data_IF_067287727400
#
_entry.id   IF_067287727400
#
_cell.length_a   1.000
_cell.length_b   1.000
_cell.length_c   1.000
_cell.angle_alpha   90.00
_cell.angle_beta   90.00
_cell.angle_gamma   90.00
#
_symmetry.space_group_name_H-M   'P 1'
#
loop_
_entity.id
_entity.type
_entity.pdbx_description
1 polymer ?
#
# COMPACT_ATOMS: atom_id res chain seq x y z
N UNK A 1 55.34 9.00 -39.10
CA UNK A 1 54.38 9.36 -40.35
C UNK A 1 52.87 8.00 -39.84
N UNK A 2 52.21 8.19 -38.67
CA UNK A 2 51.37 6.89 -38.31
C UNK A 2 49.55 7.59 -38.10
N UNK A 3 48.80 7.37 -39.01
CA UNK A 3 47.62 8.33 -38.84
C UNK A 3 46.99 7.33 -37.98
N UNK A 4 46.28 8.10 -36.67
CA UNK A 4 44.92 8.38 -36.47
C UNK A 4 43.96 6.66 -36.49
N UNK A 5 43.39 6.34 -34.95
CA UNK A 5 41.83 6.02 -34.45
C UNK A 5 41.64 5.81 -33.58
N UNK A 6 41.22 5.88 -32.28
CA UNK A 6 39.76 6.11 -32.07
C UNK A 6 40.17 4.82 -30.72
N UNK A 7 40.32 4.77 -30.13
CA UNK A 7 39.60 4.36 -28.46
C UNK A 7 39.22 5.86 -28.09
N UNK A 8 38.29 6.93 -28.32
CA UNK A 8 37.38 7.26 -27.51
C UNK A 8 36.23 6.46 -26.29
N UNK A 9 37.15 6.55 -25.35
CA UNK A 9 36.02 6.43 -24.05
C UNK A 9 34.32 6.75 -24.04
N UNK A 10 34.09 5.87 -24.71
CA UNK A 10 32.34 5.99 -24.35
C UNK A 10 32.76 5.83 -23.18
N UNK A 11 32.38 6.91 -22.02
CA UNK A 11 31.77 7.59 -20.80
C UNK A 11 30.55 6.89 -21.13
N UNK A 12 30.24 5.33 -20.97
CA UNK A 12 29.17 4.82 -20.49
C UNK A 12 27.79 5.38 -19.43
N UNK A 13 27.07 6.34 -20.55
CA UNK A 13 26.26 7.35 -19.77
C UNK A 13 25.52 6.65 -18.45
N UNK A 14 25.65 6.92 -17.91
CA UNK A 14 24.68 6.21 -16.66
C UNK A 14 23.27 6.13 -16.96
N UNK A 15 22.96 4.82 -17.87
CA UNK A 15 21.36 4.96 -18.50
C UNK A 15 20.64 5.32 -16.67
N UNK A 16 19.97 6.45 -16.82
CA UNK A 16 18.51 6.74 -16.66
C UNK A 16 18.20 6.28 -15.41
N UNK A 17 18.82 6.38 -14.16
CA UNK A 17 18.19 6.46 -12.84
C UNK A 17 16.89 7.15 -12.68
N UNK A 18 15.80 8.27 -13.69
CA UNK A 18 15.10 8.89 -13.87
C UNK A 18 13.75 8.75 -14.34
N UNK A 19 13.89 7.13 -14.70
CA UNK A 19 12.45 6.32 -15.40
C UNK A 19 12.02 5.74 -14.65
N UNK A 20 12.71 4.81 -13.76
CA UNK A 20 12.49 4.11 -12.71
C UNK A 20 11.20 4.37 -11.42
N UNK A 21 11.45 5.54 -11.10
CA UNK A 21 10.40 6.02 -10.12
C UNK A 21 8.86 6.13 -10.74
N UNK A 22 8.81 6.54 -11.98
CA UNK A 22 7.23 6.47 -12.50
C UNK A 22 6.94 5.07 -12.06
N UNK A 23 6.84 3.65 -12.34
CA UNK A 23 6.65 2.08 -12.37
C UNK A 23 6.75 2.11 -10.30
N UNK A 24 7.91 2.45 -9.95
CA UNK A 24 7.66 2.48 -8.41
C UNK A 24 6.72 3.04 -7.46
N UNK A 25 6.39 4.26 -8.22
CA UNK A 25 5.42 5.01 -7.35
C UNK A 25 4.06 4.29 -7.90
N UNK A 26 3.68 4.21 -9.26
CA UNK A 26 2.71 2.91 -9.91
C UNK A 26 2.41 1.53 -8.71
N UNK A 27 3.68 1.38 -8.50
CA UNK A 27 3.38 -0.31 -7.63
C UNK A 27 2.76 0.13 -5.80
N UNK A 28 3.80 1.41 -5.39
CA UNK A 28 3.37 1.69 -3.74
C UNK A 28 2.25 2.23 -3.85
N UNK A 29 1.45 3.36 -5.12
CA UNK A 29 0.38 3.59 -4.71
C UNK A 29 -0.59 2.62 -4.88
N UNK A 30 -0.49 1.69 -5.93
CA UNK A 30 -1.50 0.35 -6.09
C UNK A 30 -1.67 -0.33 -4.89
N UNK A 31 -0.96 -0.63 -4.48
CA UNK A 31 -0.50 -1.63 -2.99
C UNK A 31 -0.77 -1.19 -2.11
N UNK A 32 -0.97 0.30 -1.90
CA UNK A 32 -1.55 1.27 -0.82
C UNK A 32 -3.05 1.28 -1.00
N UNK A 33 -3.56 1.49 -2.61
CA UNK A 33 -4.85 1.20 -2.68
C UNK A 33 -5.68 -0.18 -2.70
N UNK A 34 -4.96 -1.15 -2.94
CA UNK A 34 -5.06 -2.24 -2.66
C UNK A 34 -5.54 -2.44 -0.84
N UNK A 35 -4.45 -2.41 -0.05
CA UNK A 35 -4.51 -2.28 1.42
C UNK A 35 -5.81 -1.21 2.28
N UNK A 36 -5.98 -0.24 1.04
CA UNK A 36 -7.00 0.56 1.62
C UNK A 36 -8.61 -0.46 1.33
N UNK A 37 -8.55 -1.16 0.31
CA UNK A 37 -9.75 -1.67 -0.57
C UNK A 37 -9.79 -3.04 0.79
N UNK A 38 -8.77 -3.29 1.17
CA UNK A 38 -9.52 -4.88 1.82
C UNK A 38 -9.70 -4.24 3.52
N UNK A 39 -8.85 -2.97 3.93
CA UNK A 39 -9.61 -3.10 5.31
C UNK A 39 -11.09 -1.95 5.37
N UNK A 40 -11.56 -1.23 4.07
CA UNK A 40 -13.36 -0.84 3.61
C UNK A 40 -14.08 -2.06 3.59
N UNK A 41 -13.66 -2.98 3.15
CA UNK A 41 -14.26 -4.30 2.55
C UNK A 41 -14.65 -5.29 3.77
N UNK A 42 -12.95 -5.37 4.37
CA UNK A 42 -13.58 -5.88 5.95
C UNK A 42 -14.55 -5.00 7.10
N UNK A 43 -13.92 -3.67 7.37
CA UNK A 43 -14.70 -3.09 8.00
C UNK A 43 -15.78 -3.11 7.39
N UNK A 44 -16.64 -2.92 5.97
CA UNK A 44 -17.81 -3.04 5.64
C UNK A 44 -18.32 -4.10 5.64
N UNK A 45 -18.00 -5.23 5.80
CA UNK A 45 -18.95 -6.94 6.21
C UNK A 45 -18.93 -6.55 7.55
N UNK A 46 -17.96 -6.21 8.30
CA UNK A 46 -17.68 -6.32 10.02
C UNK A 46 -19.00 -5.58 10.68
N UNK A 47 -19.25 -4.14 10.05
CA UNK A 47 -19.87 -3.20 10.60
C UNK A 47 -21.61 -3.10 10.65
N UNK A 48 -22.00 -3.93 9.43
CA UNK A 48 -23.26 -3.82 8.76
C UNK A 48 -23.68 -2.60 8.72
N UNK A 49 -25.20 -2.92 8.31
CA UNK A 49 -25.98 -1.61 7.68
C UNK A 49 -26.88 -0.98 8.88
N UNK A 50 -25.85 -1.07 10.24
CA UNK A 50 -26.93 -0.63 11.25
C UNK A 50 -27.17 1.14 11.25
N UNK A 51 -28.08 1.43 11.52
CA UNK A 51 -28.79 2.92 11.53
C UNK A 51 -27.39 3.94 12.26
N UNK A 52 -26.74 3.78 13.02
CA UNK A 52 -25.54 4.83 13.29
C UNK A 52 -24.03 5.11 12.35
N UNK A 53 -24.24 3.83 11.53
CA UNK A 53 -23.05 3.53 10.54
C UNK A 53 -23.74 4.42 9.29
N UNK A 54 -25.07 5.25 9.05
CA UNK A 54 -24.92 5.90 7.66
C UNK A 54 -24.14 7.45 7.66
N UNK A 55 -23.77 8.47 9.10
CA UNK A 55 -22.82 9.12 9.10
C UNK A 55 -21.25 8.96 8.98
N UNK A 56 -21.09 7.37 8.75
CA UNK A 56 -19.29 6.65 8.04
C UNK A 56 -19.59 6.69 6.41
N UNK A 57 -21.09 6.80 6.10
CA UNK A 57 -21.38 6.46 4.25
C UNK A 57 -20.64 7.28 3.73
N UNK A 58 -20.56 8.63 3.99
CA UNK A 58 -19.67 9.20 2.91
C UNK A 58 -18.26 9.24 2.74
N UNK A 59 -17.97 8.71 3.87
CA UNK A 59 -16.46 8.44 4.79
C UNK A 59 -16.28 7.38 3.85
N UNK A 60 -16.80 6.11 3.89
CA UNK A 60 -16.94 5.07 2.87
C UNK A 60 -16.82 5.27 1.75
N UNK A 61 -17.65 6.07 0.84
CA UNK A 61 -17.91 6.02 -0.80
C UNK A 61 -16.09 6.73 -0.58
N UNK A 62 -16.12 7.61 -0.15
CA UNK A 62 -14.46 8.74 -0.41
C UNK A 62 -13.40 7.88 -0.24
N UNK A 63 -13.32 6.74 0.64
CA UNK A 63 -12.50 6.00 0.86
C UNK A 63 -12.59 5.50 -0.31
N UNK A 64 -13.58 4.72 -0.21
CA UNK A 64 -13.58 3.52 -2.09
C UNK A 64 -13.41 4.10 -2.92
N UNK A 65 -13.73 5.34 -3.29
CA UNK A 65 -13.22 6.24 -4.40
C UNK A 65 -11.62 6.45 -4.48
N UNK A 66 -11.45 6.42 -3.32
CA UNK A 66 -9.87 6.53 -3.53
C UNK A 66 -9.01 5.27 -3.25
N UNK A 67 -9.69 4.69 -2.76
CA UNK A 67 -9.14 3.60 -2.90
C UNK A 67 -9.49 2.11 -4.71
N UNK A 68 -10.39 2.85 -5.33
CA UNK A 68 -10.20 2.74 -6.67
C UNK A 68 -9.54 3.29 -7.45
N UNK A 69 -9.41 4.82 -7.37
CA UNK A 69 -7.65 5.54 -8.04
C UNK A 69 -6.61 5.07 -7.58
N UNK A 70 -6.44 4.73 -6.70
CA UNK A 70 -5.00 4.52 -6.09
C UNK A 70 -4.80 2.99 -6.61
N UNK A 71 -5.66 2.17 -6.70
CA UNK A 71 -5.67 0.80 -7.34
C UNK A 71 -5.37 0.53 -8.86
N UNK A 72 -6.21 1.61 -9.70
CA UNK A 72 -6.01 2.03 -10.68
C UNK A 72 -4.93 2.61 -11.46
N UNK A 73 -3.87 3.14 -10.72
CA UNK A 73 -2.63 3.56 -10.85
C UNK A 73 -1.55 2.48 -10.70
N UNK A 74 -1.86 0.92 -10.15
CA UNK A 74 -1.16 0.19 -10.08
C UNK A 74 -0.77 -0.46 -11.51
N UNK A 75 -1.77 -0.02 -12.71
CA UNK A 75 -1.84 -0.65 -14.17
C UNK A 75 -0.03 -1.01 -14.84
N UNK A 76 0.50 0.24 -14.81
CA UNK A 76 1.45 0.64 -15.43
C UNK A 76 2.72 -0.37 -14.50
N UNK A 77 2.48 -0.84 -13.15
CA UNK A 77 3.27 -1.40 -12.84
C UNK A 77 2.79 -3.17 -12.87
N UNK A 78 1.73 -3.47 -13.32
CA UNK A 78 1.47 -4.69 -13.61
C UNK A 78 2.02 -5.22 -14.97
N UNK A 79 1.70 -3.76 -15.90
CA UNK A 79 2.27 -4.24 -17.53
C UNK A 79 3.49 -4.80 -17.72
N UNK A 80 4.57 -4.22 -16.57
CA UNK A 80 5.94 -4.58 -16.47
C UNK A 80 6.10 -5.87 -15.93
N UNK A 81 5.19 -6.78 -15.52
CA UNK A 81 5.43 -8.00 -15.06
C UNK A 81 5.44 -9.07 -16.29
N UNK A 82 6.45 -10.29 -15.84
CA UNK A 82 6.66 -11.14 -17.12
C UNK A 82 5.40 -11.67 -17.12
N UNK A 83 5.07 -12.31 -18.64
CA UNK A 83 4.09 -13.04 -19.10
C UNK A 83 3.42 -13.64 -18.13
N UNK A 84 3.86 -15.37 -17.68
CA UNK A 84 2.76 -15.87 -16.95
C UNK A 84 2.18 -15.19 -15.93
N UNK A 85 2.71 -14.53 -14.99
CA UNK A 85 2.39 -13.15 -14.16
C UNK A 85 1.72 -12.11 -14.31
N UNK A 86 1.81 -11.22 -15.23
CA UNK A 86 1.08 -10.27 -15.70
C UNK A 86 -0.66 -10.44 -15.83
N UNK A 87 -0.66 -11.75 -16.71
CA UNK A 87 -2.49 -12.36 -16.76
C UNK A 87 -2.83 -12.11 -15.36
N UNK A 88 -2.19 -13.28 -14.65
CA UNK A 88 -2.67 -13.04 -13.31
C UNK A 88 -3.11 -12.22 -12.58
N UNK A 89 -2.39 -10.98 -12.73
CA UNK A 89 -2.35 -9.86 -11.84
C UNK A 89 -3.05 -8.97 -12.52
N UNK A 90 -3.41 -8.93 -13.50
CA UNK A 90 -4.23 -7.97 -14.66
C UNK A 90 -5.87 -8.77 -14.11
N UNK A 91 -5.81 -9.98 -14.43
CA UNK A 91 -7.44 -10.55 -13.92
C UNK A 91 -7.46 -10.06 -12.15
N UNK A 92 -7.03 -10.31 -11.68
CA UNK A 92 -7.20 -10.58 -9.70
C UNK A 92 -7.35 -8.66 -9.42
N UNK A 93 -6.36 -7.86 -10.67
CA UNK A 93 -6.84 -6.13 -10.35
C UNK A 93 -8.10 -5.88 -11.28
N UNK A 94 -8.49 -6.40 -12.28
CA UNK A 94 -9.57 -6.41 -12.99
C UNK A 94 -11.02 -6.44 -12.36
N UNK A 95 -10.93 -7.94 -11.32
CA UNK A 95 -11.77 -7.73 -10.07
C UNK A 95 -11.86 -7.45 -9.16
N UNK A 96 -10.73 -7.03 -8.62
CA UNK A 96 -10.78 -5.94 -7.53
C UNK A 96 -11.22 -4.92 -7.70
N UNK A 97 -11.03 -4.04 -9.11
CA UNK A 97 -11.98 -3.32 -9.18
C UNK A 97 -13.57 -3.79 -9.06
N UNK A 98 -13.75 -4.37 -10.05
CA UNK A 98 -15.05 -4.80 -10.53
C UNK A 98 -15.92 -4.83 -8.64
N UNK A 99 -15.34 -5.56 -8.14
CA UNK A 99 -15.63 -5.73 -6.28
C UNK A 99 -15.76 -4.79 -6.01
N UNK A 100 -14.87 -3.72 -6.36
CA UNK A 100 -14.88 -2.32 -5.25
C UNK A 100 -15.70 -1.34 -5.96
N UNK A 101 -15.64 -1.30 -6.87
CA UNK A 101 -16.98 -1.01 -8.04
C UNK A 101 -18.44 -1.55 -7.37
N UNK A 102 -18.67 -2.67 -7.26
CA UNK A 102 -20.00 -2.89 -6.95
C UNK A 102 -20.33 -3.18 -5.53
N UNK A 103 -19.44 -2.91 -4.28
CA UNK A 103 -19.51 -2.70 -3.25
C UNK A 103 -19.69 -1.15 -3.18
N UNK A 104 -19.34 -0.26 -4.13
CA UNK A 104 -19.74 1.12 -4.13
C UNK A 104 -21.28 1.19 -4.43
N UNK A 105 -21.59 0.55 -5.58
CA UNK A 105 -22.68 0.97 -5.46
C UNK A 105 -23.46 0.04 -4.49
N UNK A 106 -23.23 -1.01 -4.11
CA UNK A 106 -24.22 -1.07 -2.83
C UNK A 106 -24.21 -0.35 -1.60
N UNK A 107 -23.28 0.54 -1.14
CA UNK A 107 -22.89 1.54 -0.52
C UNK A 107 -24.55 2.39 -0.66
N UNK A 108 -24.62 3.04 -2.32
CA UNK A 108 -25.11 4.04 -3.00
C UNK A 108 -26.65 3.08 -2.21
N UNK A 109 -27.04 1.76 -2.85
CA UNK A 109 -27.96 1.23 -3.07
C UNK A 109 -27.75 0.24 -2.06
N UNK A 110 -28.27 0.28 -0.98
CA UNK A 110 -28.19 -0.82 0.29
C UNK A 110 -29.08 -1.85 0.18
N UNK A 111 -28.53 -2.80 0.12
CA UNK A 111 -29.73 -4.50 0.01
C UNK A 111 -29.70 -4.82 1.69
N UNK A 112 -31.15 -4.24 2.14
CA UNK A 112 -30.87 -5.03 3.70
C UNK A 112 -31.31 -6.59 3.84
N UNK A 113 -30.31 -7.01 4.59
CA UNK A 113 -30.74 -8.70 4.75
C UNK A 113 -30.39 -9.23 4.06
N UNK A 114 -29.35 -9.17 3.13
CA UNK A 114 -28.69 -9.70 1.75
C UNK A 114 -27.45 -9.97 2.01
N UNK A 115 -27.17 -11.50 2.08
CA UNK A 115 -25.62 -11.73 2.38
C UNK A 115 -24.36 -11.28 0.98
N UNK A 116 -25.02 -10.78 0.15
CA UNK A 116 -24.22 -10.20 -1.10
C UNK A 116 -23.25 -8.97 -0.66
N UNK A 117 -23.46 -8.52 0.21
CA UNK A 117 -22.21 -7.45 0.70
C UNK A 117 -21.12 -8.05 1.04
N UNK A 118 -21.51 -8.90 1.66
CA UNK A 118 -19.89 -9.54 2.85
C UNK A 118 -19.12 -10.80 1.47
N UNK A 119 -20.21 -11.22 0.85
CA UNK A 119 -19.60 -12.15 -0.83
C UNK A 119 -18.92 -10.69 -1.20
N UNK A 120 -19.68 -10.48 -1.73
CA UNK A 120 -18.33 -9.31 -2.61
C UNK A 120 -16.99 -8.40 -1.99
N UNK A 121 -17.25 -8.27 -0.56
CA UNK A 121 -16.52 -7.87 0.10
C UNK A 121 -15.12 -8.65 -0.13
N UNK A 122 -15.53 -10.24 0.33
CA UNK A 122 -14.86 -11.33 0.38
C UNK A 122 -13.92 -11.47 -0.68
N UNK A 123 -14.53 -11.70 -2.22
CA UNK A 123 -14.27 -11.61 -3.02
C UNK A 123 -13.01 -10.55 -3.78
N UNK A 124 -13.66 -9.39 -3.11
CA UNK A 124 -12.46 -7.98 -3.38
C UNK A 124 -11.44 -7.97 -2.35
N UNK A 125 -11.74 -8.76 -1.36
CA UNK A 125 -10.40 -9.03 -0.86
C UNK A 125 -8.99 -9.87 -0.96
N UNK A 126 -9.74 -11.02 -1.47
CA UNK A 126 -8.69 -12.14 -1.83
C UNK A 126 -8.24 -11.47 -3.14
N UNK A 127 -9.07 -10.65 -3.80
CA UNK A 127 -8.67 -10.42 -5.60
C UNK A 127 -7.57 -9.16 -4.89
N UNK A 128 -7.50 -8.21 -4.03
CA UNK A 128 -6.82 -7.38 -3.84
C UNK A 128 -5.88 -7.61 -3.51
N UNK A 129 -5.80 -8.83 -2.59
CA UNK A 129 -4.61 -9.57 -1.81
C UNK A 129 -3.83 -10.02 -3.17
N UNK A 130 -4.30 -11.18 -4.23
CA UNK A 130 -4.06 -11.73 -5.07
C UNK A 130 -2.80 -11.03 -5.67
N UNK A 131 -3.83 -10.10 -6.52
CA UNK A 131 -2.96 -9.23 -7.05
C UNK A 131 -1.53 -8.13 -6.19
N UNK A 132 -1.72 -8.04 -5.56
CA UNK A 132 -0.45 -7.55 -4.33
C UNK A 132 0.74 -9.00 -4.17
N UNK A 133 0.10 -10.31 -4.19
CA UNK A 133 1.15 -11.22 -4.22
C UNK A 133 1.89 -11.59 -5.83
N UNK A 134 0.81 -11.78 -6.49
CA UNK A 134 0.93 -11.94 -8.06
C UNK A 134 2.13 -10.91 -8.36
N UNK A 135 1.91 -9.74 -8.43
CA UNK A 135 2.91 -8.85 -8.78
C UNK A 135 4.71 -8.95 -8.16
N UNK A 136 4.82 -10.09 -7.20
CA UNK A 136 6.10 -10.89 -6.83
C UNK A 136 6.78 -11.82 -7.70
N UNK A 137 7.47 -11.47 -8.25
CA UNK A 137 8.46 -12.61 -8.78
C UNK A 137 8.20 -13.85 -8.68
N UNK A 138 7.96 -15.08 -8.47
CA UNK A 138 8.25 -16.39 -7.49
C UNK A 138 9.81 -16.75 -7.57
N UNK A 139 10.45 -16.77 -9.30
CA UNK A 139 11.34 -17.51 -9.69
C UNK A 139 12.91 -16.96 -8.90
N UNK A 140 12.74 -16.02 -7.93
CA UNK A 140 14.21 -15.63 -7.40
C UNK A 140 13.65 -14.99 -5.81
N UNK A 141 12.70 -14.89 -5.74
CA UNK A 141 12.35 -14.10 -4.32
C UNK A 141 12.38 -14.96 -3.28
N UNK A 142 12.66 -14.33 -2.25
CA UNK A 142 12.99 -14.21 -0.41
C UNK A 142 12.14 -15.05 -0.39
N UNK A 143 12.03 -16.39 0.64
CA UNK A 143 10.96 -17.00 1.04
C UNK A 143 9.83 -15.81 2.19
N UNK A 144 9.94 -14.62 2.33
CA UNK A 144 9.56 -13.82 3.37
C UNK A 144 8.71 -12.48 2.09
N UNK A 145 9.16 -12.74 0.79
CA UNK A 145 9.01 -11.06 -0.62
C UNK A 145 7.64 -11.44 -0.29
N UNK A 146 6.45 -12.14 -0.05
CA UNK A 146 5.08 -12.16 -0.53
C UNK A 146 4.23 -11.62 0.81
N UNK A 147 4.83 -12.40 2.11
CA UNK A 147 4.39 -11.80 2.94
C UNK A 147 4.46 -10.28 3.82
N UNK A 148 6.10 -9.65 3.47
CA UNK A 148 6.24 -8.39 3.88
C UNK A 148 5.52 -7.61 2.71
N UNK A 149 5.01 -8.11 1.55
CA UNK A 149 4.35 -7.12 0.41
C UNK A 149 3.15 -7.19 0.73
N UNK A 150 2.45 -7.99 1.26
CA UNK A 150 0.95 -8.48 1.74
C UNK A 150 0.83 -7.26 3.04
N UNK A 151 1.85 -7.10 4.43
CA UNK A 151 2.07 -6.69 5.41
C UNK A 151 2.37 -5.06 5.19
N UNK A 152 3.19 -4.69 4.38
CA UNK A 152 3.46 -3.34 3.65
C UNK A 152 2.18 -2.70 2.95
N UNK A 153 1.32 -3.31 1.74
CA UNK A 153 0.29 -3.09 1.34
C UNK A 153 -0.71 -2.81 2.24
N UNK A 154 -1.18 -3.54 3.37
CA UNK A 154 -2.24 -3.48 4.65
C UNK A 154 -1.76 -2.08 5.35
N UNK A 155 -0.37 -1.85 5.69
CA UNK A 155 0.21 -0.77 6.27
C UNK A 155 -0.38 0.56 5.71
N UNK A 156 0.18 0.28 4.35
CA UNK A 156 0.05 1.81 3.28
C UNK A 156 -1.66 1.97 3.54
N UNK A 157 -2.54 1.16 3.04
CA UNK A 157 -3.81 1.17 3.17
C UNK A 157 -4.39 1.56 5.06
N UNK A 158 -3.50 0.99 5.78
CA UNK A 158 -4.45 1.39 7.49
C UNK A 158 -4.17 2.75 7.67
N UNK A 159 -2.48 3.22 6.99
CA UNK A 159 -2.28 4.78 6.87
C UNK A 159 -3.22 6.19 6.57
N UNK A 160 -3.82 5.17 5.40
CA UNK A 160 -4.47 6.34 4.55
C UNK A 160 -6.18 6.29 5.14
N UNK A 161 -6.76 4.96 5.32
CA UNK A 161 -7.91 4.76 6.49
C UNK A 161 -7.52 5.70 7.40
N UNK A 162 -6.49 5.31 8.63
CA UNK A 162 -6.39 6.62 9.26
C UNK A 162 -6.74 8.41 9.13
N UNK A 163 -5.71 8.68 8.06
CA UNK A 163 -5.78 9.78 7.74
C UNK A 163 -7.22 10.54 7.14
N UNK A 164 -7.50 9.63 6.57
CA UNK A 164 -9.27 9.86 6.46
C UNK A 164 -10.14 10.11 7.32
N UNK A 165 -10.01 8.80 8.17
CA UNK A 165 -10.61 9.33 9.48
C UNK A 165 -10.31 10.32 10.68
N UNK A 166 -9.15 10.71 10.37
CA UNK A 166 -8.51 11.76 11.55
C UNK A 166 -9.12 13.17 10.78
N UNK A 167 -8.87 13.32 9.37
CA UNK A 167 -9.28 14.33 8.75
C UNK A 167 -10.86 14.94 8.79
N UNK A 168 -11.66 13.84 8.91
CA UNK A 168 -13.54 13.90 8.88
C UNK A 168 -13.40 14.09 10.34
N UNK A 169 -13.19 13.69 11.46
CA UNK A 169 -13.27 13.77 12.83
C UNK A 169 -11.96 13.97 13.50
N UNK A 170 -11.70 14.85 13.55
CA UNK A 170 -10.74 15.69 14.96
C UNK A 170 -10.86 15.62 16.19
N UNK A 171 -10.02 15.34 17.07
CA UNK A 171 -9.82 14.95 18.66
C UNK A 171 -10.95 14.67 18.93
N UNK A 172 -11.48 13.59 18.74
CA UNK A 172 -12.40 12.37 18.87
C UNK A 172 -11.43 11.48 19.54
N UNK A 173 -11.57 10.45 20.55
CA UNK A 173 -10.73 10.03 21.19
C UNK A 173 -10.44 8.65 20.32
N UNK A 174 -11.59 8.27 19.51
CA UNK A 174 -11.17 7.35 17.98
C UNK A 174 -9.81 8.10 17.34
N UNK A 175 -9.06 9.23 17.93
CA UNK A 175 -7.74 9.07 17.00
C UNK A 175 -6.56 8.42 17.79
N UNK A 176 -6.59 8.56 18.92
CA UNK A 176 -5.52 7.68 19.59
C UNK A 176 -5.93 5.83 19.44
N UNK A 177 -7.01 5.56 19.37
CA UNK A 177 -8.24 4.17 19.60
C UNK A 177 -7.01 3.20 18.03
N UNK A 178 -6.82 3.84 17.35
CA UNK A 178 -6.27 2.65 16.40
C UNK A 178 -4.77 2.79 16.11
N UNK A 179 -3.86 3.77 17.07
CA UNK A 179 -2.61 3.80 17.26
C UNK A 179 -1.73 2.17 17.30
N UNK A 180 -1.89 1.32 18.37
CA UNK A 180 -1.51 0.38 18.95
C UNK A 180 -1.75 -0.60 17.93
N UNK A 181 -2.28 -0.96 17.16
CA UNK A 181 -2.77 -2.10 15.70
C UNK A 181 -1.80 -1.15 14.87
N UNK A 182 -1.81 -0.29 14.51
CA UNK A 182 -1.07 0.56 13.51
C UNK A 182 0.47 0.41 13.42
N UNK A 183 0.55 0.46 15.10
CA UNK A 183 2.38 0.00 15.00
C UNK A 183 2.37 -1.30 15.22
N UNK A 184 1.84 -2.44 15.96
CA UNK A 184 2.03 -3.65 15.58
C UNK A 184 1.85 -4.02 13.97
N UNK A 185 1.28 -3.45 13.21
CA UNK A 185 1.30 -3.85 12.22
C UNK A 185 2.67 -3.53 11.19
N UNK A 186 3.22 -1.89 11.80
CA UNK A 186 4.32 -1.63 11.54
C UNK A 186 5.52 -2.18 11.88
N UNK A 187 5.88 -2.95 12.74
CA UNK A 187 6.57 -3.95 13.75
C UNK A 187 6.78 -5.23 13.07
N UNK A 188 5.76 -5.75 12.83
CA UNK A 188 5.75 -6.82 11.85
C UNK A 188 6.18 -6.41 10.40
N UNK A 189 5.53 -5.39 9.68
CA UNK A 189 6.05 -5.09 8.67
C UNK A 189 7.86 -5.09 8.25
N UNK A 190 8.35 -4.24 9.37
CA UNK A 190 9.68 -4.10 9.24
C UNK A 190 10.26 -5.56 10.19
N UNK A 191 9.45 -6.42 10.62
CA UNK A 191 10.48 -7.05 11.14
C UNK A 191 10.36 -8.50 10.04
N UNK A 192 9.63 -8.64 9.17
CA UNK A 192 9.09 -9.55 7.88
C UNK A 192 10.57 -9.04 6.72
N UNK A 193 10.75 -7.67 7.13
CA UNK A 193 11.18 -7.22 5.72
C UNK A 193 12.76 -7.25 6.65
N UNK A 194 13.26 -7.02 7.94
CA UNK A 194 14.69 -7.14 8.41
C UNK A 194 15.08 -8.97 8.32
N UNK A 195 14.44 -9.92 8.44
CA UNK A 195 14.42 -11.12 8.60
C UNK A 195 14.08 -11.54 7.23
N UNK A 196 13.57 -11.20 5.98
CA UNK A 196 13.48 -11.67 4.61
C UNK A 196 15.27 -10.76 3.88
N UNK A 197 15.66 -9.67 4.75
CA UNK A 197 17.46 -9.40 4.56
C UNK A 197 18.31 -10.28 5.26
N UNK A 198 18.16 -10.71 5.99
CA UNK A 198 19.18 -11.61 7.15
C UNK A 198 20.09 -12.26 6.99
N UNK A 199 20.04 -12.36 5.36
CA UNK A 199 21.62 -13.33 5.09
C UNK A 199 21.93 -13.16 3.20
N UNK A 200 21.28 -12.11 2.97
CA UNK A 200 21.85 -11.14 1.16
C UNK A 200 22.59 -10.13 1.55
N UNK A 201 22.39 -9.23 2.25
CA UNK A 201 22.78 -7.52 2.27
C UNK A 201 22.89 -6.85 3.60
N UNK A 202 24.12 -6.33 4.06
CA UNK A 202 24.34 -5.50 4.94
C UNK A 202 23.74 -4.71 5.66
N UNK A 203 23.33 -4.68 7.13
CA UNK A 203 22.12 -3.48 7.76
C UNK A 203 22.23 -1.97 7.49
N UNK A 204 22.93 -1.84 6.73
CA UNK A 204 22.76 -0.14 6.70
C UNK A 204 22.05 0.44 5.60
N UNK A 205 21.68 -0.45 4.46
CA UNK A 205 21.05 0.56 3.66
C UNK A 205 19.44 0.05 4.11
N UNK A 206 18.93 -0.50 4.75
CA UNK A 206 17.61 -1.04 5.75
C UNK A 206 17.13 -0.21 6.85
N UNK A 207 17.63 0.45 7.49
CA UNK A 207 17.66 1.62 8.36
C UNK A 207 16.52 2.86 8.64
N UNK A 208 17.24 3.25 6.78
CA UNK A 208 16.11 5.08 6.69
C UNK A 208 14.76 4.13 6.29
N UNK A 209 14.78 3.34 5.11
CA UNK A 209 13.27 2.74 5.36
C UNK A 209 12.49 1.92 5.70
N UNK A 210 13.32 1.43 7.52
CA UNK A 210 12.76 1.46 8.33
C UNK A 210 12.22 2.20 9.58
N UNK A 211 13.19 3.16 9.79
CA UNK A 211 12.74 4.56 9.95
C UNK A 211 11.35 5.17 9.30
N UNK A 212 11.39 5.50 8.05
CA UNK A 212 10.16 5.84 7.04
C UNK A 212 8.96 5.08 7.78
N UNK A 213 8.86 3.94 7.72
CA UNK A 213 8.12 2.83 7.47
C UNK A 213 7.27 2.88 9.21
N UNK A 214 8.56 2.70 10.40
CA UNK A 214 7.67 2.64 11.72
C UNK A 214 8.08 3.58 12.86
N UNK A 215 9.80 4.03 12.98
CA UNK A 215 10.12 4.77 14.08
C UNK A 215 9.38 6.51 13.70
N UNK A 216 9.73 7.21 12.36
CA UNK A 216 8.96 8.47 12.04
C UNK A 216 7.32 8.51 12.08
N UNK A 217 6.47 7.12 11.74
CA UNK A 217 4.72 7.39 12.15
C UNK A 217 4.87 6.90 13.24
N UNK A 218 5.92 6.48 14.41
CA UNK A 218 5.18 6.17 15.93
C UNK A 218 5.48 7.45 16.46
N UNK A 219 6.77 8.27 16.12
CA UNK A 219 6.67 9.73 16.70
C UNK A 219 6.26 10.11 16.38
N UNK A 220 5.30 10.23 15.30
CA UNK A 220 3.80 10.64 14.87
C UNK A 220 2.64 10.81 15.84
N UNK A 221 2.71 9.82 16.02
CA UNK A 221 1.31 8.59 16.49
C UNK A 221 1.49 8.72 18.07
N UNK A 222 2.37 8.45 18.47
CA UNK A 222 2.65 8.38 19.98
C UNK A 222 2.16 9.50 20.49
N UNK A 223 2.24 10.99 20.21
CA UNK A 223 1.79 12.01 21.21
C UNK A 223 0.36 12.19 20.78
N UNK A 224 0.02 11.61 20.43
CA UNK A 224 -1.86 11.91 20.13
C UNK A 224 -2.04 11.33 21.19
N UNK A 225 -1.85 10.27 22.10
CA UNK A 225 -2.32 10.15 23.71
C UNK A 225 -1.83 11.25 24.35
N UNK A 226 -1.31 11.95 23.85
CA UNK A 226 -1.12 13.07 25.04
C UNK A 226 -2.17 14.25 24.56
N UNK A 227 -2.18 14.80 22.98
CA UNK A 227 -2.86 15.54 22.51
C UNK A 227 -3.48 14.99 21.00
N UNK A 228 -5.06 15.18 21.57
CA UNK A 228 -5.53 14.42 20.33
C UNK A 228 -5.94 15.31 19.29
N UNK A 229 -5.88 17.00 19.50
CA UNK A 229 -6.07 17.70 18.99
C UNK A 229 -5.16 17.99 17.74
N UNK A 230 -4.17 17.00 17.56
CA UNK A 230 -3.23 16.94 16.70
C UNK A 230 -3.20 16.15 15.34
N UNK A 231 -4.17 15.16 15.69
CA UNK A 231 -4.90 13.99 14.87
C UNK A 231 -4.78 14.66 13.12
N UNK A 232 -5.33 15.21 12.97
CA UNK A 232 -5.73 15.80 11.66
C UNK A 232 -4.11 16.28 11.14
N UNK A 233 -2.90 15.88 11.48
CA UNK A 233 -1.94 16.47 11.11
C UNK A 233 -0.85 15.56 11.15
N UNK A 234 -1.13 14.90 12.39
CA UNK A 234 -0.33 13.59 12.52
C UNK A 234 -0.67 12.34 11.79
N UNK A 235 -1.68 12.17 11.47
CA UNK A 235 -2.26 11.19 10.54
C UNK A 235 -1.79 11.17 9.31
N UNK A 236 -2.34 12.35 7.86
CA UNK A 236 -1.38 12.31 7.16
C UNK A 236 -0.01 12.04 7.00
N UNK A 237 0.79 13.04 7.77
CA UNK A 237 2.17 13.08 8.05
C UNK A 237 2.72 12.00 8.30
N UNK A 238 2.04 10.48 8.99
CA UNK A 238 2.54 9.47 9.45
C UNK A 238 1.87 8.64 7.78
N UNK A 239 1.07 8.55 7.11
CA UNK A 239 0.09 7.95 5.66
C UNK A 239 1.62 8.08 4.85
N UNK A 240 1.94 9.39 5.01
CA UNK A 240 2.99 10.28 3.73
C UNK A 240 4.22 9.56 4.32
N UNK A 241 4.91 9.27 5.04
CA UNK A 241 5.91 9.12 5.97
C UNK A 241 5.97 7.30 5.85
N UNK A 242 5.21 6.81 5.47
CA UNK A 242 4.84 5.15 5.35
C UNK A 242 4.62 4.54 3.70
N UNK A 243 4.19 6.02 3.04
CA UNK A 243 4.20 5.81 1.52
C UNK A 243 5.60 6.23 0.93
N UNK A 244 6.42 7.37 1.97
CA UNK A 244 7.53 7.37 1.32
C UNK A 244 8.31 6.27 1.58
N UNK A 245 8.36 5.65 2.83
CA UNK A 245 9.01 4.01 3.22
C UNK A 245 8.77 3.44 2.08
N UNK A 246 7.46 2.97 1.58
CA UNK A 246 7.63 2.09 0.34
C UNK A 246 8.07 2.56 -0.67
N UNK A 247 7.65 3.88 -1.22
CA UNK A 247 8.59 4.23 -2.54
C UNK A 247 9.84 4.07 -2.33
N UNK A 248 10.84 4.11 -1.34
CA UNK A 248 12.04 4.16 -1.04
C UNK A 248 12.42 2.60 -1.56
N UNK A 249 11.58 1.58 -0.36
CA UNK A 249 11.98 0.64 -1.20
C UNK A 249 11.99 0.11 -1.90
N UNK A 250 10.79 0.49 -3.01
CA UNK A 250 10.27 0.17 -4.08
C UNK A 250 12.05 0.28 -5.03
N UNK A 251 12.16 1.41 -4.86
CA UNK A 251 13.61 2.08 -6.19
C UNK A 251 14.98 1.34 -5.15
N UNK A 252 14.95 1.18 -4.02
CA UNK A 252 15.84 0.14 -3.68
C UNK A 252 15.98 -1.34 -4.53
N UNK A 253 14.74 -1.67 -4.65
CA UNK A 253 15.34 -2.80 -5.29
C UNK A 253 14.80 -2.98 -7.04
N UNK A 254 14.44 -2.07 -7.26
CA UNK A 254 14.93 -1.65 -8.79
C UNK A 254 15.95 -1.03 -9.57
N UNK A 255 16.62 -0.27 -8.05
CA UNK A 255 18.47 -0.03 -8.27
C UNK A 255 19.33 -0.94 -8.21
N UNK A 256 19.11 -2.28 -7.38
CA UNK A 256 19.99 -3.84 -7.40
C UNK A 256 19.59 -4.81 -8.54
N UNK A 257 18.70 -4.47 -9.59
CA UNK A 257 18.17 -5.60 -10.41
C UNK A 257 18.73 -5.34 -11.88
N UNK A 258 19.39 -3.91 -11.79
CA UNK A 258 20.29 -3.15 -13.43
C UNK A 258 21.82 -2.83 -13.21
#
# INVERSE_FOLDING_TARGET
>A
MDPARGRGGTLSAPARPARAWLPAAADALGSTGAGLLVWLAVSGAMLGSAAPVQQLAWLRMGGFGLGLLLVACALPALWTLPAPWRGRAVLAWALALAGAGVLLALQRWPLPGSPWPALVATATTLCALAMVAAAQDPAGAPPLAVPTRLALALLGGAGVLFALLALRWPGAPLAAAPAPAFLLLGVLAVALRLAGRHGRAGLRGSLPVAALLLLLPALLVLPLYAWPGWSRIAWPAAALSVLAGLLAERLARAGNDG
#
